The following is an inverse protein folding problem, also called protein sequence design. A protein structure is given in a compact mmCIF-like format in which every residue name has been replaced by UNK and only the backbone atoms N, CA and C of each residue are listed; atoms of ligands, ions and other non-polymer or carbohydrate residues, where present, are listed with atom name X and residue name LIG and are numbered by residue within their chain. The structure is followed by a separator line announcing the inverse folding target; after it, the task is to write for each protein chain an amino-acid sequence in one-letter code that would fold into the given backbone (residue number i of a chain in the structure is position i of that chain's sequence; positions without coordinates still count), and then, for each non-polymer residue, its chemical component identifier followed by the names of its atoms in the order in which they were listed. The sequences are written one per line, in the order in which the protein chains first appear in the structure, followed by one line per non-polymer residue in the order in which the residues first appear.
data_IF_187722066751
#
_entry.id   IF_187722066751
#
_cell.length_a   1.000
_cell.length_b   1.000
_cell.length_c   1.000
_cell.angle_alpha   90.00
_cell.angle_beta   90.00
_cell.angle_gamma   90.00
#
_symmetry.space_group_name_H-M   'P 1'
#
loop_
_entity.id
_entity.type
_entity.pdbx_description
1 polymer ?
#
# COMPACT_ATOMS: atom_id res chain seq x y z
N UNK A 1 -1.60 2.17 -7.98
CA UNK A 1 -0.98 3.07 -7.91
C UNK A 1 -2.46 4.20 -8.19
N UNK A 2 -2.06 5.50 -7.60
CA UNK A 2 -2.70 6.42 -7.53
C UNK A 2 -3.07 7.63 -8.69
N UNK A 3 -4.26 7.68 -9.42
CA UNK A 3 -4.09 8.21 -10.20
C UNK A 3 -4.00 9.43 -10.51
N UNK A 4 -4.30 10.77 -9.81
CA UNK A 4 -4.10 11.91 -9.93
C UNK A 4 -2.63 12.24 -9.70
N UNK A 5 -1.80 11.71 -8.11
CA UNK A 5 -0.70 12.23 -7.51
C UNK A 5 0.89 11.29 -8.35
N UNK A 6 0.03 9.64 -8.98
CA UNK A 6 0.94 9.26 -9.58
C UNK A 6 2.22 8.67 -8.23
N UNK A 7 1.65 8.60 -7.33
CA UNK A 7 2.34 7.68 -6.43
C UNK A 7 1.56 6.51 -5.63
N UNK A 8 2.53 5.70 -4.90
CA UNK A 8 2.10 4.40 -4.63
C UNK A 8 1.45 4.76 -3.22
N UNK A 9 0.53 3.95 -2.63
CA UNK A 9 0.50 3.72 -0.91
C UNK A 9 1.47 2.84 -0.67
N UNK A 10 2.42 3.27 -0.02
CA UNK A 10 3.18 2.64 1.10
C UNK A 10 2.86 2.73 2.64
N UNK A 11 3.59 1.45 3.26
CA UNK A 11 3.12 1.58 4.80
C UNK A 11 4.24 1.99 5.43
N UNK A 12 4.95 2.46 6.93
CA UNK A 12 5.55 2.89 6.62
C UNK A 12 6.32 1.20 8.09
N UNK A 13 7.50 1.38 7.87
CA UNK A 13 7.94 -0.05 8.58
C UNK A 13 7.77 0.11 10.64
N UNK A 14 8.03 0.90 11.01
CA UNK A 14 8.29 1.28 12.00
C UNK A 14 7.09 1.77 12.82
N UNK A 15 6.49 2.38 12.20
CA UNK A 15 5.02 3.48 12.67
C UNK A 15 3.80 2.53 12.63
N UNK A 16 3.99 1.94 11.51
CA UNK A 16 2.53 1.57 10.77
C UNK A 16 1.70 2.53 9.83
N UNK A 17 2.36 3.26 9.69
CA UNK A 17 1.54 4.42 8.87
C UNK A 17 1.15 4.53 7.53
N UNK A 18 0.24 4.69 6.79
CA UNK A 18 -0.32 4.62 5.72
C UNK A 18 -0.03 5.91 4.95
N UNK A 19 0.99 6.13 3.83
CA UNK A 19 0.81 7.14 3.52
C UNK A 19 1.33 7.39 1.32
N UNK A 20 0.88 7.88 0.63
CA UNK A 20 1.14 7.97 -0.24
C UNK A 20 2.94 8.54 -0.73
N UNK A 21 3.86 7.72 -1.24
CA UNK A 21 4.99 7.75 -1.81
C UNK A 21 5.67 7.88 -3.14
N UNK A 22 6.60 8.36 -3.52
CA UNK A 22 6.82 8.01 -5.00
C UNK A 22 7.20 6.50 -5.09
N UNK A 23 6.86 5.76 -6.35
CA UNK A 23 6.49 4.72 -6.44
C UNK A 23 8.23 4.21 -7.00
N UNK A 24 8.72 3.11 -6.00
CA UNK A 24 9.44 2.30 -6.40
C UNK A 24 9.62 0.74 -6.22
N UNK A 25 10.41 0.12 -7.30
CA UNK A 25 9.85 -1.75 -7.29
C UNK A 25 10.83 -2.03 -6.08
N UNK A 26 11.90 -1.65 -5.45
CA UNK A 26 12.20 -2.07 -4.18
C UNK A 26 11.96 -2.36 -2.99
N UNK A 27 10.80 -1.60 -2.78
CA UNK A 27 10.40 -1.27 -2.08
C UNK A 27 9.17 -1.96 -1.64
N UNK A 28 9.03 -3.09 -0.93
CA UNK A 28 8.07 -4.43 -0.55
C UNK A 28 7.12 -3.56 0.13
N UNK A 29 7.20 -2.33 0.93
CA UNK A 29 6.05 -2.01 1.64
C UNK A 29 5.20 -0.78 0.45
N UNK A 30 5.54 -1.25 -0.24
CA UNK A 30 4.48 -0.33 -1.46
C UNK A 30 3.57 -1.69 -2.28
N UNK A 31 3.86 -3.35 -1.64
CA UNK A 31 3.11 -4.23 -2.52
C UNK A 31 1.86 -4.61 -1.42
N UNK A 32 1.20 -5.00 -1.98
CA UNK A 32 -0.11 -5.32 -1.47
C UNK A 32 -1.19 -6.57 -2.21
N UNK A 33 -0.43 -6.93 -1.29
CA UNK A 33 -1.80 -8.43 -1.36
C UNK A 33 -3.23 -8.10 -0.94
N UNK A 34 -4.34 -8.07 -1.92
CA UNK A 34 -5.74 -7.77 -1.36
C UNK A 34 -6.23 -9.61 -1.23
N UNK A 35 -6.88 -9.91 -0.06
CA UNK A 35 -7.25 -10.81 0.18
C UNK A 35 -8.96 -11.18 0.21
N UNK A 36 -9.94 -11.81 -0.27
CA UNK A 36 -11.25 -11.74 -0.20
C UNK A 36 -11.78 -11.74 1.29
N UNK A 37 -12.88 -10.89 1.81
CA UNK A 37 -13.00 -11.17 3.13
C UNK A 37 -14.05 -12.03 3.45
N UNK A 38 -14.71 -13.15 3.52
CA UNK A 38 -16.16 -13.69 3.75
C UNK A 38 -16.81 -13.66 4.47
N UNK A 39 -17.68 -12.58 4.65
CA UNK A 39 -18.34 -12.61 5.76
C UNK A 39 -19.19 -14.07 6.39
N UNK A 40 -19.30 -14.20 7.72
CA UNK A 40 -19.76 -15.15 8.33
C UNK A 40 -20.63 -14.61 8.95
N UNK A 41 -22.04 -15.27 8.43
CA UNK A 41 -23.45 -15.84 8.38
C UNK A 41 -23.91 -15.99 9.96
#
# INVERSE_FOLDING_TARGET
MHKVYKKCMALHPQTSHLSLMPCDINNAYQNWLFREIKPKA
#
